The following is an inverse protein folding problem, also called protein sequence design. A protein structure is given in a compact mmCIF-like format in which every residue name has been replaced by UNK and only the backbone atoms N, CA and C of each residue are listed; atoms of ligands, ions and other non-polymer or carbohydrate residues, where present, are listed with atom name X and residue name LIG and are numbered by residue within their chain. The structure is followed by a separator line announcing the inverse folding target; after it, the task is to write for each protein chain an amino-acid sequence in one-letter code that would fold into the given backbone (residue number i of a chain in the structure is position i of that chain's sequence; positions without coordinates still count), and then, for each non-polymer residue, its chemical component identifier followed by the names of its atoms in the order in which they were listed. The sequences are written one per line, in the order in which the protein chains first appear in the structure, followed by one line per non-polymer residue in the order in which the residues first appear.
data_IF_511170752970
#
_entry.id   IF_511170752970
#
_cell.length_a   1.000
_cell.length_b   1.000
_cell.length_c   1.000
_cell.angle_alpha   90.00
_cell.angle_beta   90.00
_cell.angle_gamma   90.00
#
_symmetry.space_group_name_H-M   'P 1'
#
loop_
_entity.id
_entity.type
_entity.pdbx_description
1 polymer ?
#
# COMPACT_ATOMS: atom_id res chain seq x y z
N UNK A 1 32.79 34.99 15.10
CA UNK A 1 31.28 34.98 14.78
C UNK A 1 31.11 35.02 13.14
N UNK A 2 31.28 34.19 12.54
CA UNK A 2 31.36 34.11 10.97
C UNK A 2 31.83 32.70 10.15
N UNK A 3 31.09 31.75 10.80
CA UNK A 3 31.09 30.77 10.49
C UNK A 3 29.79 29.41 10.28
N UNK A 4 28.84 30.10 10.60
CA UNK A 4 27.58 29.35 10.45
C UNK A 4 27.08 29.62 9.49
N UNK A 5 26.90 30.52 8.73
CA UNK A 5 25.82 30.80 7.89
C UNK A 5 26.53 30.50 6.10
N UNK A 6 27.72 30.19 5.74
CA UNK A 6 27.53 29.13 4.68
C UNK A 6 26.97 27.77 4.81
N UNK A 7 27.02 27.23 6.02
CA UNK A 7 26.17 25.88 6.30
C UNK A 7 25.07 25.98 6.27
N UNK A 8 24.31 26.48 6.55
CA UNK A 8 22.74 26.70 6.95
C UNK A 8 22.35 27.27 5.21
N UNK A 9 23.16 27.88 4.50
CA UNK A 9 22.98 28.12 3.05
C UNK A 9 23.44 26.93 2.11
N UNK A 10 24.09 26.19 2.57
CA UNK A 10 24.40 24.89 1.66
C UNK A 10 23.45 24.16 2.32
N UNK A 11 23.05 23.48 3.23
CA UNK A 11 22.12 23.00 3.95
C UNK A 11 20.49 23.22 3.07
N UNK A 12 20.24 24.46 2.58
CA UNK A 12 18.70 24.77 2.25
C UNK A 12 18.84 24.22 0.61
N UNK A 13 19.96 24.43 0.11
CA UNK A 13 20.32 24.46 -1.42
C UNK A 13 20.73 22.53 -1.09
N UNK A 14 21.13 21.98 -0.53
CA UNK A 14 21.29 20.27 -0.35
C UNK A 14 19.66 20.26 -0.18
N UNK A 15 19.08 20.59 0.44
CA UNK A 15 17.63 20.46 1.03
C UNK A 15 16.59 20.47 -0.25
N UNK A 16 16.91 22.21 -1.17
CA UNK A 16 16.28 21.99 -2.30
C UNK A 16 16.09 20.81 -3.50
N UNK A 17 17.47 21.29 -3.79
CA UNK A 17 18.03 19.96 -4.64
C UNK A 17 17.32 19.18 -4.38
N UNK A 18 17.41 17.97 -3.10
CA UNK A 18 16.74 16.93 -2.39
C UNK A 18 15.22 16.89 -3.10
N UNK A 19 14.36 17.85 -3.04
CA UNK A 19 13.01 18.07 -2.87
C UNK A 19 12.77 18.36 -4.48
N UNK A 20 13.59 18.68 -5.25
CA UNK A 20 13.33 18.69 -6.45
C UNK A 20 13.66 17.56 -7.48
N UNK A 21 14.72 16.50 -6.34
CA UNK A 21 14.40 15.41 -7.12
C UNK A 21 13.86 14.45 -6.71
N UNK A 22 12.90 14.48 -5.80
CA UNK A 22 12.39 13.45 -5.29
C UNK A 22 10.57 13.86 -5.19
N UNK A 23 10.61 15.14 -6.09
CA UNK A 23 9.08 15.52 -6.10
C UNK A 23 8.59 15.31 -7.35
N UNK A 24 7.48 15.22 -7.75
CA UNK A 24 7.04 15.00 -9.43
C UNK A 24 7.01 17.04 -9.18
N UNK A 25 7.35 17.84 -10.42
CA UNK A 25 7.31 19.31 -10.25
C UNK A 25 5.58 19.55 -10.74
N UNK A 26 4.94 18.71 -11.33
CA UNK A 26 3.52 18.81 -11.67
C UNK A 26 2.13 18.88 -10.76
N UNK A 27 2.34 18.13 -9.85
CA UNK A 27 1.62 17.59 -9.21
C UNK A 27 2.03 17.72 -7.57
N UNK A 28 3.56 17.75 -7.54
CA UNK A 28 3.78 18.09 -6.20
C UNK A 28 4.00 16.35 -5.21
N UNK A 29 3.75 15.61 -5.70
CA UNK A 29 3.82 13.83 -5.28
C UNK A 29 5.13 13.68 -5.06
N UNK A 30 5.19 12.14 -4.54
CA UNK A 30 6.46 12.22 -5.04
C UNK A 30 6.90 11.19 -6.17
N UNK A 31 8.20 11.69 -6.85
CA UNK A 31 8.16 10.91 -7.87
C UNK A 31 8.64 9.39 -8.24
N UNK A 32 8.53 9.10 -9.13
CA UNK A 32 9.54 6.91 -9.20
C UNK A 32 10.51 6.90 -9.05
N UNK A 33 11.06 7.97 -8.68
CA UNK A 33 12.33 7.11 -8.30
C UNK A 33 12.27 7.78 -6.47
N UNK A 34 11.79 8.52 -5.86
CA UNK A 34 11.17 8.34 -4.53
C UNK A 34 10.79 7.12 -4.05
N UNK A 35 9.92 7.28 -4.74
CA UNK A 35 8.78 5.57 -4.57
C UNK A 35 9.33 4.40 -4.70
N UNK A 36 10.07 4.43 -5.63
CA UNK A 36 10.85 3.27 -5.53
C UNK A 36 11.46 2.63 -4.20
N UNK A 37 12.45 3.72 -4.15
CA UNK A 37 13.11 3.86 -2.86
C UNK A 37 12.32 3.23 -1.19
N UNK A 38 11.35 4.20 -1.33
CA UNK A 38 10.18 3.90 -0.42
C UNK A 38 9.44 2.22 -0.51
N UNK A 39 9.09 2.16 -1.62
CA UNK A 39 9.29 0.52 -1.55
C UNK A 39 9.94 -0.46 -1.14
N UNK A 40 11.33 -0.20 -1.25
CA UNK A 40 12.63 -0.94 -0.47
C UNK A 40 12.55 -1.02 0.99
N UNK A 41 12.39 0.26 1.81
CA UNK A 41 12.66 0.54 3.06
C UNK A 41 10.97 -0.70 3.45
N UNK A 42 9.78 -0.66 2.74
CA UNK A 42 8.30 -1.07 3.17
C UNK A 42 8.82 -3.02 3.04
N UNK A 43 9.50 -3.01 1.86
CA UNK A 43 9.38 -4.75 2.06
C UNK A 43 10.37 -5.30 2.86
N UNK A 44 11.38 -4.25 3.27
CA UNK A 44 12.28 -4.42 4.70
C UNK A 44 11.67 -4.73 6.42
N UNK A 45 10.68 -3.37 6.00
CA UNK A 45 9.66 -3.70 6.92
C UNK A 45 8.76 -4.62 7.34
N UNK A 46 8.07 -5.13 5.91
CA UNK A 46 7.35 -5.89 6.38
C UNK A 46 8.30 -7.53 6.55
N UNK A 47 9.16 -7.48 5.87
CA UNK A 47 9.98 -8.89 6.22
C UNK A 47 10.41 -9.01 8.36
N UNK A 48 10.79 -7.96 8.71
CA UNK A 48 11.02 -7.95 10.04
C UNK A 48 9.49 -7.61 11.20
N UNK A 49 9.30 -7.17 10.53
CA UNK A 49 7.72 -6.80 11.67
C UNK A 49 6.51 -8.06 11.10
N UNK A 50 6.66 -8.72 9.98
CA UNK A 50 5.31 -9.63 9.80
C UNK A 50 4.12 -8.54 9.42
N UNK A 51 3.96 -7.35 9.86
CA UNK A 51 3.06 -6.46 9.05
C UNK A 51 2.68 -6.76 7.35
N UNK A 52 1.29 -6.65 7.02
CA UNK A 52 1.73 -6.38 5.61
C UNK A 52 1.35 -5.27 4.87
N UNK A 53 1.95 -5.06 3.79
CA UNK A 53 1.81 -3.48 3.23
C UNK A 53 1.10 -3.96 1.81
N UNK A 54 0.48 -2.86 1.27
CA UNK A 54 -0.44 -3.17 0.13
C UNK A 54 -0.09 -2.11 -0.83
N UNK A 55 0.47 -2.58 -2.27
CA UNK A 55 0.99 -1.70 -3.05
C UNK A 55 -0.50 -1.63 -3.85
N UNK A 56 -0.82 -0.09 -4.38
CA UNK A 56 -1.88 0.13 -5.22
C UNK A 56 -1.30 1.11 -6.46
N UNK A 57 -1.36 0.49 -7.67
CA UNK A 57 -1.31 0.99 -9.32
C UNK A 57 -2.40 1.52 -9.53
N UNK A 58 -2.00 3.01 -10.57
CA UNK A 58 -3.40 3.89 -10.70
C UNK A 58 -3.65 4.12 -12.01
N UNK A 59 -4.07 4.50 -13.04
CA UNK A 59 -4.31 5.06 -14.10
C UNK A 59 -5.65 5.76 -14.65
N UNK A 60 -5.53 6.73 -14.94
CA UNK A 60 -6.44 7.52 -15.20
C UNK A 60 -7.13 6.80 -16.47
N UNK A 61 -8.02 6.53 -16.70
CA UNK A 61 -8.55 5.85 -17.69
C UNK A 61 -9.09 6.90 -19.01
N UNK A 62 -8.69 6.60 -19.77
CA UNK A 62 -9.10 7.05 -21.37
C UNK A 62 -8.61 8.47 -20.96
N UNK A 63 -7.12 8.92 -20.25
CA UNK A 63 -6.57 10.29 -20.43
C UNK A 63 -5.80 10.32 -21.58
N UNK A 64 -5.32 9.76 -22.53
CA UNK A 64 -5.22 10.46 -23.97
C UNK A 64 -6.27 10.57 -24.60
N UNK A 65 -7.69 10.35 -24.47
CA UNK A 65 -8.83 10.98 -25.22
C UNK A 65 -8.90 12.63 -24.25
N UNK A 66 -8.85 13.14 -23.20
CA UNK A 66 -8.80 14.53 -22.56
C UNK A 66 -7.43 14.88 -23.29
N UNK A 67 -6.60 14.52 -23.52
CA UNK A 67 -5.71 15.22 -24.46
C UNK A 67 -5.79 15.35 -25.69
N UNK A 68 -6.56 14.70 -26.40
CA UNK A 68 -6.64 14.71 -27.95
C UNK A 68 -7.51 15.73 -27.73
N UNK A 69 -8.86 15.90 -27.35
CA UNK A 69 -9.92 16.66 -26.86
C UNK A 69 -9.67 17.90 -26.70
N UNK A 70 -9.26 18.24 -25.53
CA UNK A 70 -9.10 19.61 -25.16
C UNK A 70 -7.64 20.02 -24.85
N UNK A 71 -6.40 19.44 -25.03
CA UNK A 71 -5.34 19.79 -24.92
C UNK A 71 -4.52 19.66 -24.07
N UNK A 72 -2.74 19.17 -23.85
CA UNK A 72 -2.21 18.85 -23.11
C UNK A 72 -2.23 19.71 -21.45
N UNK A 73 -2.92 20.97 -21.68
CA UNK A 73 -3.00 21.68 -20.37
C UNK A 73 -4.25 21.54 -19.98
N UNK A 74 -5.29 21.13 -20.58
CA UNK A 74 -6.09 20.35 -19.62
C UNK A 74 -5.80 19.20 -18.99
N UNK A 75 -5.20 18.54 -19.86
CA UNK A 75 -4.46 16.72 -19.11
C UNK A 75 -3.67 17.46 -17.81
N UNK A 76 -3.21 18.17 -17.91
CA UNK A 76 -2.47 18.65 -16.81
C UNK A 76 -3.23 19.53 -15.64
N UNK A 77 -3.99 19.78 -15.84
CA UNK A 77 -5.50 20.27 -14.85
C UNK A 77 -5.55 18.77 -14.18
N UNK A 78 -6.03 17.90 -15.17
CA UNK A 78 -6.66 16.90 -14.17
C UNK A 78 -5.80 16.07 -13.56
N UNK A 79 -4.66 15.88 -14.01
CA UNK A 79 -2.99 15.14 -13.41
C UNK A 79 -3.08 16.11 -11.80
N UNK A 80 -3.36 17.34 -11.88
CA UNK A 80 -3.41 17.82 -10.72
C UNK A 80 -4.35 17.69 -9.77
N UNK A 81 -5.83 17.53 -10.58
CA UNK A 81 -6.86 17.73 -9.56
C UNK A 81 -7.50 16.03 -9.28
N UNK A 82 -6.82 15.11 -9.75
CA UNK A 82 -6.91 13.66 -9.19
C UNK A 82 -5.72 14.05 -8.00
N UNK A 83 -4.41 14.16 -8.47
CA UNK A 83 -3.45 13.99 -7.57
C UNK A 83 -3.84 14.76 -5.69
N UNK A 84 -4.94 15.89 -6.13
CA UNK A 84 -5.23 16.38 -4.71
C UNK A 84 -6.17 15.31 -4.60
N UNK A 85 -7.11 14.94 -5.04
CA UNK A 85 -8.38 13.82 -4.61
C UNK A 85 -7.65 12.59 -4.08
N UNK A 86 -6.87 12.19 -4.76
CA UNK A 86 -6.05 10.89 -4.44
C UNK A 86 -5.30 11.19 -2.95
N UNK A 87 -4.78 12.63 -2.74
CA UNK A 87 -3.89 12.57 -1.44
C UNK A 87 -4.41 12.81 -0.06
N UNK A 88 -6.19 13.37 -0.20
CA UNK A 88 -7.35 13.70 0.69
C UNK A 88 -7.37 12.20 0.99
N UNK A 89 -7.46 11.09 -0.07
CA UNK A 89 -7.86 9.98 0.48
C UNK A 89 -6.83 8.92 1.27
N UNK A 90 -5.57 9.77 0.95
CA UNK A 90 -4.06 8.51 1.98
C UNK A 90 -4.07 8.81 3.53
N UNK A 91 -3.43 8.29 4.16
CA UNK A 91 -3.08 8.54 5.71
C UNK A 91 -1.81 9.46 5.23
N UNK A 92 -1.20 9.89 6.70
CA UNK A 92 -0.16 10.71 6.64
C UNK A 92 1.30 9.54 6.58
N UNK A 93 0.75 8.64 7.14
CA UNK A 93 1.84 7.50 6.79
C UNK A 93 1.81 6.95 5.34
N UNK A 94 1.33 6.68 4.33
CA UNK A 94 0.84 6.40 2.94
C UNK A 94 1.71 7.11 2.17
N UNK A 95 1.92 6.44 1.16
CA UNK A 95 3.03 7.14 -0.04
C UNK A 95 2.77 7.02 -1.08
N UNK A 96 2.36 8.01 -2.15
CA UNK A 96 1.10 8.77 -2.80
C UNK A 96 2.74 9.37 -3.95
N UNK A 97 2.49 8.69 -5.13
CA UNK A 97 3.41 9.39 -6.17
C UNK A 97 3.13 9.21 -7.61
N UNK A 98 3.27 10.19 -8.37
CA UNK A 98 3.16 10.23 -9.77
C UNK A 98 4.34 9.09 -10.17
N UNK A 99 4.03 7.94 -10.77
CA UNK A 99 4.68 7.02 -11.43
C UNK A 99 5.18 7.23 -12.39
N UNK A 100 4.34 7.47 -13.62
CA UNK A 100 4.20 7.37 -15.02
C UNK A 100 3.41 8.90 -15.24
N UNK A 101 3.17 8.88 -16.54
CA UNK A 101 2.64 9.95 -16.96
C UNK A 101 1.37 10.85 -16.80
N UNK A 102 0.27 9.20 -17.02
CA UNK A 102 -1.11 9.47 -15.96
C UNK A 102 -1.50 8.35 -15.06
N UNK A 103 -0.21 7.84 -14.47
CA UNK A 103 0.28 6.44 -13.79
C UNK A 103 0.19 7.02 -12.04
N UNK A 104 -0.55 6.64 -11.27
CA UNK A 104 -0.29 7.42 -9.91
C UNK A 104 -0.03 5.91 -9.74
N UNK A 105 0.77 5.87 -8.21
CA UNK A 105 0.89 4.78 -7.24
C UNK A 105 0.86 5.15 -5.56
N UNK A 106 0.40 4.20 -4.79
CA UNK A 106 0.26 4.41 -3.70
C UNK A 106 0.77 3.18 -2.72
N UNK A 107 1.48 3.41 -1.68
CA UNK A 107 2.15 2.02 -0.80
C UNK A 107 1.47 2.55 0.80
N UNK A 108 0.60 1.50 0.64
CA UNK A 108 0.01 1.39 2.26
C UNK A 108 0.54 0.93 3.40
N UNK A 109 1.40 1.26 4.19
CA UNK A 109 1.75 0.11 5.86
C UNK A 109 0.62 -0.37 6.43
N UNK A 110 1.52 -1.37 6.78
CA UNK A 110 0.42 -1.81 8.20
C UNK A 110 -1.38 -1.98 7.54
N UNK A 111 -1.04 -2.84 6.32
CA UNK A 111 -2.43 -2.62 5.84
C UNK A 111 -3.00 -4.21 6.16
N UNK A 112 -3.96 -4.39 6.64
CA UNK A 112 -4.50 -5.78 6.82
C UNK A 112 -5.25 -5.89 5.71
N UNK A 113 -5.38 -7.23 4.64
CA UNK A 113 -5.83 -7.79 3.77
C UNK A 113 -7.54 -7.01 3.58
N UNK A 114 -8.63 -7.27 4.75
CA UNK A 114 -9.67 -7.18 4.31
C UNK A 114 -9.85 -5.46 4.26
N UNK A 115 -8.84 -4.50 4.88
CA UNK A 115 -9.31 -3.16 4.45
C UNK A 115 -8.60 -2.44 3.21
N UNK A 116 -7.45 -3.16 2.53
CA UNK A 116 -6.72 -3.42 1.10
C UNK A 116 -8.13 -2.33 -0.14
N UNK A 117 -8.83 -3.47 0.05
CA UNK A 117 -10.00 -3.38 -1.02
C UNK A 117 -11.03 -1.97 -0.38
N UNK A 118 -11.42 -1.53 0.62
CA UNK A 118 -12.12 -0.29 0.95
C UNK A 118 -11.42 0.41 0.92
N UNK A 119 -9.86 0.97 1.04
CA UNK A 119 -9.35 2.18 1.04
C UNK A 119 -9.54 2.24 -0.79
N UNK A 120 -8.92 1.30 -1.49
CA UNK A 120 -8.76 1.41 -2.91
C UNK A 120 -10.32 2.00 -3.37
N UNK A 121 -11.49 1.08 -3.12
CA UNK A 121 -13.00 1.61 -3.67
C UNK A 121 -13.23 3.50 -3.11
N UNK A 122 -12.65 3.02 -1.98
CA UNK A 122 -12.77 4.81 -1.44
C UNK A 122 -12.35 5.88 -2.33
N UNK A 123 -10.94 5.45 -2.58
CA UNK A 123 -10.31 6.45 -3.46
C UNK A 123 -10.62 6.20 -4.78
N UNK A 124 -11.25 5.18 -5.26
CA UNK A 124 -11.76 5.41 -6.90
C UNK A 124 -13.53 5.89 -7.07
N UNK A 125 -14.21 5.42 -6.34
CA UNK A 125 -15.06 6.52 -5.85
C UNK A 125 -14.96 8.32 -5.35
N UNK A 126 -13.62 8.74 -4.76
CA UNK A 126 -13.80 9.77 -4.64
C UNK A 126 -12.74 10.57 -5.74
N UNK A 127 -12.27 10.00 -6.89
CA UNK A 127 -11.47 10.37 -8.30
C UNK A 127 -13.30 10.58 -9.24
N UNK A 128 -13.82 9.25 -9.26
CA UNK A 128 -15.32 9.20 -10.17
C UNK A 128 -16.79 10.59 -9.92
N UNK A 129 -16.50 10.93 -8.38
CA UNK A 129 -17.66 12.04 -8.14
C UNK A 129 -16.53 12.86 -8.15
N UNK A 130 -15.36 13.35 -7.97
CA UNK A 130 -14.92 14.89 -8.10
C UNK A 130 -14.87 15.28 -9.71
N UNK A 131 -15.92 16.73 -9.72
CA UNK A 131 -15.83 16.88 -11.39
C UNK A 131 -14.61 17.91 -10.90
N UNK A 132 -14.05 18.10 -12.39
CA UNK A 132 -12.52 18.57 -12.47
C UNK A 132 -12.97 19.66 -13.79
N UNK A 133 -12.95 21.12 -13.09
CA UNK A 133 -13.64 21.98 -13.70
C UNK A 133 -12.01 22.61 -14.64
N UNK A 134 -11.57 22.25 -16.21
CA UNK A 134 -10.27 23.05 -17.08
C UNK A 134 -10.64 24.04 -17.70
N UNK A 135 -12.06 24.79 -17.65
CA UNK A 135 -11.76 25.87 -17.81
C UNK A 135 -13.43 26.88 -17.53
N UNK A 136 -13.30 27.86 -17.51
CA UNK A 136 -14.80 28.55 -16.92
C UNK A 136 -16.00 27.84 -17.55
N UNK A 137 -16.14 27.41 -18.79
CA UNK A 137 -17.51 26.82 -18.92
C UNK A 137 -17.07 25.34 -19.22
N UNK A 138 -16.28 24.34 -18.65
CA UNK A 138 -16.05 23.01 -19.21
C UNK A 138 -15.89 22.21 -17.87
N UNK A 139 -16.67 21.19 -17.45
CA UNK A 139 -16.33 20.46 -16.52
C UNK A 139 -16.42 18.86 -17.11
N UNK A 140 -15.13 18.28 -16.42
CA UNK A 140 -14.96 16.98 -16.93
C UNK A 140 -14.85 15.90 -16.00
N UNK A 141 -15.96 14.89 -15.67
CA UNK A 141 -15.72 13.62 -14.82
C UNK A 141 -14.37 12.84 -15.39
N UNK A 142 -13.44 12.24 -14.57
CA UNK A 142 -12.62 11.05 -14.96
C UNK A 142 -12.63 9.69 -13.80
N UNK A 143 -12.32 8.85 -14.34
CA UNK A 143 -12.21 7.47 -13.57
C UNK A 143 -11.27 7.30 -13.47
N UNK A 144 -10.85 6.13 -12.68
CA UNK A 144 -9.51 5.47 -12.49
C UNK A 144 -9.65 4.01 -12.44
N UNK A 145 -9.21 3.57 -12.90
CA UNK A 145 -8.51 1.69 -12.63
C UNK A 145 -7.28 1.65 -11.71
N UNK A 146 -7.99 0.69 -10.75
CA UNK A 146 -6.57 0.51 -9.40
C UNK A 146 -6.23 -0.82 -9.59
N UNK A 147 -4.92 -1.68 -9.21
CA UNK A 147 -4.81 -2.74 -9.10
C UNK A 147 -3.87 -3.12 -8.20
N UNK A 148 -3.68 -4.16 -7.59
CA UNK A 148 -3.34 -4.03 -5.86
C UNK A 148 -2.64 -5.42 -5.66
N UNK A 149 -1.35 -4.98 -4.86
CA UNK A 149 -0.99 -6.37 -4.38
C UNK A 149 -0.30 -6.07 -3.14
N UNK A 150 -0.04 -7.04 -1.94
CA UNK A 150 0.02 -7.36 -0.87
C UNK A 150 2.10 -7.69 -0.95
N UNK A 151 2.42 -7.33 -0.10
CA UNK A 151 3.91 -7.87 0.33
C UNK A 151 3.35 -8.56 1.71
N UNK A 152 3.89 -9.35 1.66
CA UNK A 152 3.59 -10.66 3.04
C UNK A 152 4.90 -11.19 3.64
N UNK A 153 4.92 -11.34 4.45
CA UNK A 153 6.39 -11.58 5.19
C UNK A 153 6.73 -13.09 4.74
N UNK A 154 5.78 -14.24 4.16
CA UNK A 154 6.17 -15.29 4.05
C UNK A 154 6.49 -15.40 2.32
N UNK A 155 5.78 -14.26 1.55
CA UNK A 155 6.45 -13.77 0.07
C UNK A 155 7.13 -13.38 -0.21
N UNK A 156 8.84 -13.90 -0.91
CA UNK A 156 9.60 -13.60 -1.22
C UNK A 156 9.50 -12.12 -2.00
N UNK A 157 9.41 -10.74 -1.53
CA UNK A 157 9.21 -9.93 -2.67
C UNK A 157 10.28 -8.78 -2.88
N UNK A 158 10.49 -8.61 -4.19
CA UNK A 158 11.69 -7.48 -4.66
C UNK A 158 10.29 -6.18 -5.02
N UNK A 159 11.24 -5.23 -5.20
CA UNK A 159 10.30 -4.17 -5.66
C UNK A 159 9.69 -4.38 -7.24
N UNK A 160 10.52 -4.85 -8.22
CA UNK A 160 9.86 -5.93 -9.57
C UNK A 160 8.90 -6.24 -9.33
N UNK A 161 9.28 -7.83 -8.46
CA UNK A 161 8.30 -8.34 -8.57
C UNK A 161 6.71 -7.85 -7.58
N UNK A 162 7.10 -7.43 -6.89
CA UNK A 162 5.62 -6.58 -6.11
C UNK A 162 5.18 -5.31 -7.01
N UNK A 163 5.39 -4.49 -7.76
CA UNK A 163 5.21 -3.93 -8.72
C UNK A 163 4.47 -4.64 -10.01
N UNK A 164 5.06 -5.82 -10.30
CA UNK A 164 4.68 -6.35 -11.94
C UNK A 164 3.17 -6.92 -11.26
N UNK A 165 2.98 -7.34 -10.08
CA UNK A 165 1.65 -8.31 -9.32
C UNK A 165 0.55 -7.10 -9.00
N UNK A 166 0.87 -5.73 -8.73
CA UNK A 166 0.11 -4.93 -8.87
C UNK A 166 -0.28 -4.44 -10.20
N UNK A 167 0.49 -3.90 -11.18
CA UNK A 167 0.39 -3.80 -12.59
C UNK A 167 -0.05 -4.70 -13.47
N UNK A 168 -0.07 -6.55 -13.00
CA UNK A 168 -1.06 -7.71 -13.72
C UNK A 168 -2.36 -7.32 -13.01
N UNK A 169 -2.74 -7.02 -11.98
CA UNK A 169 -3.89 -6.57 -11.32
C UNK A 169 -4.56 -5.06 -12.22
N UNK A 170 -4.05 -3.90 -12.09
CA UNK A 170 -4.24 -2.37 -12.55
C UNK A 170 -4.53 -3.29 -14.36
N UNK A 171 -4.17 -3.81 -15.22
CA UNK A 171 -4.54 -4.56 -16.60
C UNK A 171 -5.61 -5.07 -16.24
N UNK A 172 -5.84 -6.21 -15.51
CA UNK A 172 -7.11 -6.84 -14.93
C UNK A 172 -8.36 -5.92 -14.82
N UNK A 173 -8.03 -4.42 -14.28
CA UNK A 173 -9.48 -3.69 -13.69
C UNK A 173 -9.43 -2.56 -15.33
N UNK A 174 -8.35 -2.49 -16.36
CA UNK A 174 -8.87 -2.15 -17.49
C UNK A 174 -9.13 -2.62 -18.45
N UNK A 175 -8.95 -4.55 -18.15
CA UNK A 175 -9.20 -5.52 -19.36
C UNK A 175 -10.93 -5.66 -18.71
N UNK A 176 -11.62 -5.60 -17.50
CA UNK A 176 -12.48 -5.74 -17.25
C UNK A 176 -13.56 -4.51 -17.40
N UNK A 177 -13.28 -3.40 -18.15
CA UNK A 177 -14.63 -2.39 -18.15
C UNK A 177 -13.47 -0.90 -17.53
N UNK A 178 -12.60 -0.77 -17.13
CA UNK A 178 -12.30 0.06 -16.11
C UNK A 178 -13.06 0.83 -14.92
N UNK A 179 -12.46 1.59 -14.43
CA UNK A 179 -13.53 2.72 -13.57
C UNK A 179 -13.53 1.11 -11.66
N UNK A 180 -12.61 0.00 -11.62
CA UNK A 180 -12.63 -0.58 -10.70
C UNK A 180 -11.76 -0.61 -9.98
N UNK A 181 -11.45 -1.71 -8.68
CA UNK A 181 -10.61 -2.20 -8.05
C UNK A 181 -10.34 -3.65 -8.39
N UNK A 182 -8.79 -4.34 -9.00
CA UNK A 182 -9.08 -5.40 -9.16
C UNK A 182 -7.28 -5.15 -7.98
N UNK A 183 -7.51 -6.00 -6.80
CA UNK A 183 -6.60 -6.92 -5.85
C UNK A 183 -6.18 -8.03 -5.71
N UNK A 184 -4.94 -8.37 -5.89
CA UNK A 184 -4.73 -9.78 -5.95
C UNK A 184 -5.23 -10.87 -4.40
N UNK A 185 -5.79 -11.98 -4.82
CA UNK A 185 -6.32 -12.81 -3.49
C UNK A 185 -5.06 -13.08 -2.78
N UNK A 186 -5.49 -12.60 -2.19
CA UNK A 186 -4.32 -14.03 -0.76
C UNK A 186 -4.70 -14.99 -1.09
N UNK A 187 -3.90 -16.18 -1.08
CA UNK A 187 -3.91 -17.22 -0.31
C UNK A 187 -4.58 -17.58 1.25
N UNK A 188 -5.60 -18.20 1.09
CA UNK A 188 -5.77 -18.40 2.40
C UNK A 188 -4.88 -19.49 2.87
N UNK A 189 -4.19 -18.38 4.01
CA UNK A 189 -3.19 -19.25 5.11
C UNK A 189 -3.77 -19.84 6.09
N UNK A 190 -5.12 -20.31 6.06
CA UNK A 190 -6.10 -20.55 7.13
C UNK A 190 -5.21 -22.08 6.97
N UNK A 191 -4.11 -22.99 7.33
CA UNK A 191 -4.18 -24.61 7.80
C UNK A 191 -5.36 -24.70 8.37
N UNK A 192 -6.18 -25.38 7.35
CA UNK A 192 -7.20 -25.88 7.55
C UNK A 192 -7.35 -26.84 8.96
N UNK A 193 -7.82 -26.84 9.89
CA UNK A 193 -8.39 -27.57 11.00
C UNK A 193 -7.77 -29.30 10.89
N UNK A 194 -8.20 -30.01 9.58
CA UNK A 194 -7.79 -31.12 9.06
C UNK A 194 -6.24 -30.94 8.64
N UNK A 195 -5.10 -30.05 8.61
CA UNK A 195 -4.20 -29.66 7.81
C UNK A 195 -3.49 -29.64 9.34
N UNK A 196 -3.68 -28.91 10.58
CA UNK A 196 -3.25 -29.16 11.62
C UNK A 196 -3.23 -30.00 12.39
N UNK A 197 -4.68 -30.58 11.78
CA UNK A 197 -4.36 -31.87 12.74
C UNK A 197 -3.74 -33.47 12.25
N UNK A 198 -3.25 -32.75 10.73
CA UNK A 198 -2.35 -34.08 10.07
C UNK A 198 -0.85 -33.25 10.46
N UNK A 199 -0.73 -32.05 10.94
CA UNK A 199 0.65 -31.51 11.70
C UNK A 199 0.92 -31.94 12.65
N UNK A 200 0.18 -31.55 13.45
CA UNK A 200 0.54 -31.47 15.36
C UNK A 200 -0.59 -32.48 15.84
N UNK A 201 -1.69 -33.36 15.04
CA UNK A 201 -2.53 -34.20 15.41
C UNK A 201 -1.72 -35.68 16.94
N UNK A 202 -0.42 -35.85 16.27
CA UNK A 202 0.03 -37.16 17.14
C UNK A 202 0.99 -36.37 18.33
N UNK A 203 0.93 -35.39 18.50
CA UNK A 203 1.93 -34.46 19.40
C UNK A 203 1.13 -33.49 20.32
N UNK A 204 -0.17 -33.72 20.39
CA UNK A 204 -0.78 -33.18 21.29
C UNK A 204 -1.81 -33.86 21.61
N UNK A 205 -1.68 -34.73 22.26
CA UNK A 205 -2.66 -35.61 23.24
C UNK A 205 -2.42 -34.99 24.72
N UNK A 206 -3.03 -34.62 25.23
CA UNK A 206 -2.90 -34.42 26.55
C UNK A 206 -3.43 -35.76 27.70
N UNK A 207 -2.55 -36.67 27.35
CA UNK A 207 -2.77 -37.69 28.07
C UNK A 207 -1.55 -37.78 29.11
N UNK A 208 -1.93 -37.73 29.94
CA UNK A 208 -0.77 -37.34 31.17
C UNK A 208 -0.68 -37.10 32.66
N UNK A 209 -1.93 -36.56 32.52
CA UNK A 209 -2.35 -35.63 33.64
C UNK A 209 -3.66 -36.65 34.96
N UNK A 210 -3.81 -37.80 34.51
CA UNK A 210 -4.92 -38.36 34.75
C UNK A 210 -4.12 -39.24 35.88
N UNK A 211 -3.45 -39.53 36.63
CA UNK A 211 -3.29 -40.30 38.11
C UNK A 211 -2.23 -40.20 38.52
N UNK A 212 -1.72 -38.99 39.26
CA UNK A 212 -0.68 -38.60 40.68
C UNK A 212 -1.96 -39.40 41.63
N UNK A 213 -1.44 -40.57 42.19
CA UNK A 213 -1.87 -41.40 43.73
C UNK A 213 -2.36 -40.14 44.83
N UNK A 214 -3.37 -40.36 45.39
CA UNK A 214 -3.87 -39.65 46.13
C UNK A 214 -2.68 -39.42 47.37
N UNK A 215 -1.97 -38.38 47.57
CA UNK A 215 -1.04 -38.01 48.97
C UNK A 215 -1.44 -38.67 50.07
N UNK A 216 -1.42 -39.50 50.95
CA UNK A 216 -1.51 -40.66 52.12
C UNK A 216 -0.86 -39.34 52.99
N UNK A 217 -2.23 -38.80 53.83
CA UNK A 217 -2.15 -37.84 54.88
C UNK A 217 -1.88 -39.26 56.17
N UNK A 218 -1.10 -39.32 56.53
CA UNK A 218 -0.85 -39.94 57.65
C UNK A 218 -0.36 -39.12 58.44
N UNK A 219 -0.71 -38.36 59.78
CA UNK A 219 0.12 -38.25 60.78
C UNK A 219 -0.07 -38.76 62.36
N UNK A 220 0.86 -39.74 62.35
CA UNK A 220 0.26 -40.50 63.90
C UNK A 220 1.68 -40.71 64.27
N UNK A 221 2.43 -40.51 65.10
CA UNK A 221 1.99 -40.14 66.36
C UNK A 221 3.47 -40.45 67.34
N UNK A 222 3.44 -39.50 68.22
CA UNK A 222 3.53 -40.29 69.60
C UNK A 222 5.30 -40.38 70.23
N UNK A 223 6.00 -39.47 71.39
CA UNK A 223 6.70 -40.22 72.49
C UNK A 223 7.77 -40.88 72.03
N UNK A 224 8.90 -40.03 72.71
CA UNK A 224 9.82 -39.84 73.91
C UNK A 224 10.78 -38.56 73.78
#
# INVERSE_FOLDING_TARGET
MHREVPSLYLQGLIDGLCELSLKDPLTGLANRRHFRAVLEREIDRVTRSGEAALLLMLDIDHFKKVNDTHGHLAGDVVLQSVARTLSAGVRPMDTLARYGGEEFAVVLPACPAAFGRVVAERIRRAVANTPIRISPTVELNVTVSIGGAFAMQWIRSTTLLWTDRADNQLYQAKASGRNRVSIEEQPDSTVSAEEKSLLFGPLYTPSGWGDLPPLDSNPTGSAY
#
